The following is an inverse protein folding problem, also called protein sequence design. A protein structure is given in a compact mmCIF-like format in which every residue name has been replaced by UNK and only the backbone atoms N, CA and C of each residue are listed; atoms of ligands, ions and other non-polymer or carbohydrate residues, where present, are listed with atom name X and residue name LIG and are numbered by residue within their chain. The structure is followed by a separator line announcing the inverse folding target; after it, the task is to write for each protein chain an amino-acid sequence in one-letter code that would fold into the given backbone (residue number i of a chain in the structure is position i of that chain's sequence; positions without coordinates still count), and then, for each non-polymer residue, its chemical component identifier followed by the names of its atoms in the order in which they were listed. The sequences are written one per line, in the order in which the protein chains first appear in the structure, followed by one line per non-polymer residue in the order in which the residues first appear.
data_IF_969833900872
#
_entry.id   IF_969833900872
#
_cell.length_a   1.000
_cell.length_b   1.000
_cell.length_c   1.000
_cell.angle_alpha   90.00
_cell.angle_beta   90.00
_cell.angle_gamma   90.00
#
_symmetry.space_group_name_H-M   'P 1'
#
loop_
_entity.id
_entity.type
_entity.pdbx_description
1 polymer ?
#
# COMPACT_ATOMS: atom_id res chain seq x y z
N UNK A 1 -5.29 39.66 -31.07
CA UNK A 1 -3.90 38.64 -30.10
C UNK A 1 -4.97 38.00 -29.29
N UNK A 2 -4.94 36.75 -29.20
CA UNK A 2 -5.15 35.75 -27.86
C UNK A 2 -3.77 35.92 -27.27
N UNK A 3 -3.76 36.61 -26.31
CA UNK A 3 -3.22 37.37 -24.85
C UNK A 3 -2.66 35.61 -24.41
N UNK A 4 -3.41 34.51 -24.09
CA UNK A 4 -3.11 33.46 -23.80
C UNK A 4 -3.67 31.87 -24.29
N UNK A 5 -3.26 30.97 -24.85
CA UNK A 5 -3.84 30.07 -25.14
C UNK A 5 -3.77 28.93 -23.77
N UNK A 6 -4.64 28.71 -23.03
CA UNK A 6 -4.60 28.19 -21.89
C UNK A 6 -4.88 26.56 -22.76
N UNK A 7 -4.19 25.58 -22.66
CA UNK A 7 -4.18 24.52 -23.33
C UNK A 7 -4.91 23.67 -21.86
N UNK A 8 -6.09 22.97 -22.34
CA UNK A 8 -6.52 22.26 -21.53
C UNK A 8 -5.53 21.30 -20.36
N UNK A 9 -5.57 21.84 -18.95
CA UNK A 9 -4.69 21.34 -18.52
C UNK A 9 -4.81 19.46 -18.20
N UNK A 10 -5.72 19.12 -18.60
CA UNK A 10 -5.58 17.33 -18.32
C UNK A 10 -4.91 17.09 -19.26
N UNK A 11 -4.85 17.49 -20.95
CA UNK A 11 -4.08 17.04 -21.29
C UNK A 11 -2.63 16.53 -21.09
N UNK A 12 -1.49 17.54 -20.99
CA UNK A 12 -0.01 16.81 -20.28
C UNK A 12 -0.33 15.41 -19.82
N UNK A 13 -1.60 15.36 -18.73
CA UNK A 13 -1.99 13.83 -17.73
C UNK A 13 -2.25 12.69 -18.96
N UNK A 14 -2.77 13.18 -19.38
CA UNK A 14 -3.49 12.15 -20.81
C UNK A 14 -2.15 11.53 -21.38
N UNK A 15 -1.31 12.20 -22.07
CA UNK A 15 0.10 11.96 -22.65
C UNK A 15 0.67 11.44 -22.16
N UNK A 16 1.16 11.50 -20.79
CA UNK A 16 1.45 10.17 -19.71
C UNK A 16 1.02 9.14 -19.56
N UNK A 17 -0.39 9.30 -19.67
CA UNK A 17 -1.18 7.63 -19.59
C UNK A 17 -1.90 8.06 -18.01
N UNK A 18 -1.74 8.92 -17.17
CA UNK A 18 -2.51 9.50 -16.11
C UNK A 18 -3.45 9.37 -16.43
N UNK A 19 -4.43 8.53 -15.94
CA UNK A 19 -5.85 9.18 -15.50
C UNK A 19 -6.18 10.71 -14.60
N UNK A 20 -7.46 11.57 -15.50
CA UNK A 20 -7.21 12.91 -15.42
C UNK A 20 -8.58 12.99 -15.30
N UNK A 21 -9.94 13.58 -14.26
CA UNK A 21 -10.82 13.80 -14.67
C UNK A 21 -10.93 15.35 -14.08
N UNK A 22 -11.75 15.95 -15.08
CA UNK A 22 -11.52 17.72 -14.75
C UNK A 22 -12.93 17.46 -13.77
N UNK A 23 -12.89 18.79 -12.76
CA UNK A 23 -13.67 18.75 -12.11
C UNK A 23 -14.74 19.74 -12.62
N UNK A 24 -15.46 19.96 -13.37
CA UNK A 24 -16.52 20.71 -13.81
C UNK A 24 -17.30 21.02 -12.78
N UNK A 25 -17.27 22.46 -12.22
CA UNK A 25 -18.15 23.15 -11.84
C UNK A 25 -19.53 24.10 -12.38
N UNK A 26 -20.36 23.29 -12.74
CA UNK A 26 -21.68 23.65 -13.34
C UNK A 26 -22.69 24.93 -13.09
N UNK A 27 -22.36 25.27 -11.59
CA UNK A 27 -23.01 26.41 -11.20
C UNK A 27 -22.18 27.84 -11.51
N UNK A 28 -20.60 27.42 -11.43
CA UNK A 28 -20.22 28.78 -11.66
C UNK A 28 -19.96 29.46 -12.89
N UNK A 29 -20.01 30.88 -12.80
CA UNK A 29 -20.17 31.54 -14.42
C UNK A 29 -18.66 31.17 -14.92
N UNK A 30 -18.63 31.58 -16.26
CA UNK A 30 -17.86 31.13 -17.31
C UNK A 30 -16.75 32.00 -17.37
N UNK A 31 -16.03 32.34 -16.73
CA UNK A 31 -14.43 33.39 -16.22
C UNK A 31 -13.49 32.40 -15.17
N UNK A 32 -12.73 32.06 -15.83
CA UNK A 32 -11.58 31.44 -14.75
C UNK A 32 -10.72 32.53 -14.80
N UNK A 33 -10.32 32.92 -13.42
CA UNK A 33 -9.79 34.27 -13.29
C UNK A 33 -9.21 33.65 -12.05
N UNK A 34 -7.62 34.76 -11.53
CA UNK A 34 -6.80 34.21 -10.55
C UNK A 34 -8.07 34.10 -9.31
N UNK A 35 -8.86 34.57 -9.22
CA UNK A 35 -9.19 33.93 -8.13
C UNK A 35 -10.27 32.73 -8.38
N UNK A 36 -10.03 31.89 -8.90
CA UNK A 36 -10.63 30.40 -8.50
C UNK A 36 -10.00 29.43 -7.47
N UNK A 37 -10.86 29.43 -6.34
CA UNK A 37 -10.20 29.01 -4.92
C UNK A 37 -11.02 28.00 -4.93
N UNK A 38 -10.90 27.09 -4.41
CA UNK A 38 -11.29 25.27 -3.94
C UNK A 38 -12.31 25.87 -2.99
N UNK A 39 -13.23 26.97 -1.94
CA UNK A 39 -14.18 27.43 -1.67
C UNK A 39 -15.25 27.72 -2.37
N UNK A 40 -15.03 28.08 -3.62
CA UNK A 40 -16.05 28.46 -4.91
C UNK A 40 -16.15 27.36 -5.84
N UNK A 41 -15.83 25.69 -5.23
CA UNK A 41 -16.40 24.50 -6.12
C UNK A 41 -17.96 24.41 -5.08
N UNK A 42 -19.07 24.16 -6.00
CA UNK A 42 -20.49 23.53 -5.43
C UNK A 42 -20.28 22.47 -4.61
N UNK A 43 -20.96 22.15 -3.78
CA UNK A 43 -20.88 21.04 -3.15
C UNK A 43 -22.01 19.69 -4.41
N UNK A 44 -22.71 20.43 -4.69
CA UNK A 44 -23.49 19.87 -5.86
C UNK A 44 -22.45 19.28 -6.98
N UNK A 45 -21.81 19.38 -7.85
CA UNK A 45 -20.49 19.51 -8.40
C UNK A 45 -19.54 18.41 -7.68
N UNK A 46 -19.16 18.56 -6.85
CA UNK A 46 -18.12 18.01 -5.94
C UNK A 46 -19.00 16.45 -6.08
N UNK A 47 -20.27 16.17 -5.71
CA UNK A 47 -21.19 15.10 -5.27
C UNK A 47 -21.11 14.33 -6.75
N UNK A 48 -21.24 15.02 -7.79
CA UNK A 48 -21.79 14.28 -9.06
C UNK A 48 -20.47 14.26 -10.05
N UNK A 49 -19.00 14.22 -9.70
CA UNK A 49 -17.99 13.84 -9.85
C UNK A 49 -17.37 13.15 -9.30
N UNK A 50 -17.73 12.80 -7.76
CA UNK A 50 -17.64 11.62 -6.71
C UNK A 50 -18.79 10.57 -7.09
N UNK A 51 -19.78 10.76 -7.67
CA UNK A 51 -20.55 9.67 -8.33
C UNK A 51 -20.16 9.22 -9.76
N UNK A 52 -19.49 10.40 -10.51
CA UNK A 52 -18.70 9.36 -11.66
C UNK A 52 -17.78 8.66 -11.42
N UNK A 53 -17.03 9.23 -10.88
CA UNK A 53 -15.66 8.51 -10.36
C UNK A 53 -16.32 6.76 -9.43
N UNK A 54 -17.17 6.91 -8.88
CA UNK A 54 -17.74 5.59 -8.49
C UNK A 54 -18.48 4.72 -9.51
N UNK A 55 -19.02 5.30 -10.20
CA UNK A 55 -19.15 4.68 -11.35
C UNK A 55 -18.11 3.92 -12.26
N UNK A 56 -17.48 4.92 -12.39
CA UNK A 56 -16.41 4.10 -13.13
C UNK A 56 -14.94 3.07 -12.06
N UNK A 57 -15.25 3.41 -11.07
CA UNK A 57 -14.70 2.19 -10.30
C UNK A 57 -15.12 1.13 -10.65
N UNK A 58 -16.64 0.97 -10.04
CA UNK A 58 -17.40 0.11 -9.53
C UNK A 58 -17.68 -0.09 -11.24
N UNK A 59 -18.13 0.11 -12.34
CA UNK A 59 -18.73 -0.21 -13.64
C UNK A 59 -17.87 -0.73 -14.37
N UNK A 60 -16.86 0.19 -14.64
CA UNK A 60 -15.79 0.47 -15.75
C UNK A 60 -14.81 -0.22 -15.75
N UNK A 61 -14.36 -0.23 -14.66
CA UNK A 61 -12.73 -1.05 -14.01
C UNK A 61 -13.71 -2.27 -13.92
N UNK A 62 -13.34 -3.25 -14.91
CA UNK A 62 -13.88 -4.75 -14.91
C UNK A 62 -14.16 -4.97 -13.26
N UNK A 63 -15.21 -5.04 -12.84
CA UNK A 63 -15.40 -5.80 -11.51
C UNK A 63 -14.37 -6.98 -11.02
N UNK A 64 -13.33 -7.22 -9.76
CA UNK A 64 -13.06 -8.39 -9.71
C UNK A 64 -11.85 -8.30 -8.47
N UNK A 65 -11.34 -7.94 -8.16
CA UNK A 65 -10.84 -7.01 -7.02
C UNK A 65 -9.91 -5.72 -7.19
N UNK A 66 -10.49 -5.27 -5.77
CA UNK A 66 -9.79 -4.04 -5.09
C UNK A 66 -8.45 -3.85 -4.70
N UNK A 67 -7.98 -5.04 -4.59
CA UNK A 67 -6.58 -4.88 -3.82
C UNK A 67 -5.40 -5.43 -5.45
N UNK A 68 -5.91 -5.80 -6.52
CA UNK A 68 -5.31 -6.05 -8.13
C UNK A 68 -5.15 -4.40 -8.38
N UNK A 69 -5.84 -3.90 -8.50
CA UNK A 69 -6.51 -2.11 -9.06
C UNK A 69 -5.44 -1.69 -7.90
N UNK A 70 -5.35 -1.50 -6.58
CA UNK A 70 -4.36 -0.52 -5.75
C UNK A 70 -2.81 -1.23 -6.35
N UNK A 71 -2.61 -2.43 -6.86
CA UNK A 71 -1.46 -2.95 -6.87
C UNK A 71 -1.21 -2.50 -8.47
N UNK A 72 -1.67 -2.31 -9.02
CA UNK A 72 -1.65 -1.40 -10.49
C UNK A 72 -1.26 -0.49 -10.39
N UNK A 73 -1.96 0.20 -9.84
CA UNK A 73 -1.49 2.00 -9.40
C UNK A 73 -0.53 2.21 -9.02
N UNK A 74 -0.30 1.01 -7.76
CA UNK A 74 0.98 1.48 -7.14
C UNK A 74 2.29 1.13 -8.15
N UNK A 75 1.94 0.40 -8.59
CA UNK A 75 3.29 -0.12 -9.75
C UNK A 75 3.26 1.34 -10.81
N UNK A 76 2.48 1.99 -11.15
CA UNK A 76 2.25 2.73 -12.09
C UNK A 76 2.88 3.48 -11.63
N UNK A 77 2.80 4.27 -10.37
CA UNK A 77 3.01 5.22 -9.62
C UNK A 77 5.21 5.19 -9.18
N UNK A 78 5.46 4.15 -9.25
CA UNK A 78 6.46 3.47 -8.99
C UNK A 78 7.10 3.28 -10.29
N UNK A 79 6.85 3.05 -11.34
CA UNK A 79 7.37 3.87 -12.77
C UNK A 79 7.27 4.55 -13.62
N UNK A 80 6.53 5.26 -13.27
CA UNK A 80 6.60 7.21 -13.23
C UNK A 80 7.94 8.29 -12.30
N UNK A 81 8.34 7.11 -11.38
CA UNK A 81 8.98 7.83 -10.67
C UNK A 81 8.22 8.81 -9.77
N UNK A 82 6.76 8.66 -8.99
CA UNK A 82 6.33 9.62 -8.25
C UNK A 82 6.00 9.55 -6.77
N UNK A 83 7.19 9.17 -6.41
CA UNK A 83 7.21 8.65 -4.93
C UNK A 83 6.37 9.79 -3.86
N UNK A 84 6.01 10.82 -3.79
CA UNK A 84 5.30 11.72 -3.36
C UNK A 84 3.67 11.11 -3.49
N UNK A 85 3.30 11.27 -4.39
CA UNK A 85 2.17 10.07 -4.47
C UNK A 85 1.75 8.77 -4.17
N UNK A 86 3.14 7.80 -4.55
CA UNK A 86 3.26 6.11 -4.43
C UNK A 86 3.45 6.00 -2.51
N UNK A 87 3.97 7.26 -2.07
CA UNK A 87 4.10 6.93 -0.49
C UNK A 87 3.21 7.67 -0.08
N UNK A 88 1.89 8.17 -0.40
CA UNK A 88 0.76 8.63 0.20
C UNK A 88 -0.09 7.80 0.26
N UNK A 89 -0.58 6.69 -1.33
CA UNK A 89 -1.15 5.58 -1.31
C UNK A 89 -1.04 4.60 -0.56
N UNK A 90 0.15 4.00 -0.36
CA UNK A 90 1.12 3.40 0.58
C UNK A 90 0.79 3.60 2.26
N UNK A 91 1.00 5.02 2.38
CA UNK A 91 0.26 4.95 4.18
C UNK A 91 -0.63 5.14 4.56
N UNK A 92 -2.10 4.93 2.97
CA UNK A 92 -3.37 4.93 3.48
C UNK A 92 -3.97 3.14 3.15
N UNK A 93 -3.08 2.85 2.42
CA UNK A 93 -3.27 1.18 2.39
C UNK A 93 -3.29 0.35 3.82
N UNK A 94 -4.33 0.38 4.56
CA UNK A 94 -4.82 -0.07 5.66
C UNK A 94 -5.69 -1.31 6.19
N UNK A 95 -5.45 -2.24 6.83
CA UNK A 95 -6.48 -3.30 6.65
C UNK A 95 -6.99 -3.40 8.10
N UNK A 96 -8.13 -3.38 8.53
CA UNK A 96 -8.72 -3.32 10.03
C UNK A 96 -9.23 -4.75 10.08
N UNK A 97 -8.34 -4.94 11.23
CA UNK A 97 -8.80 -6.25 11.96
C UNK A 97 -9.57 -6.75 13.64
N UNK A 98 -10.90 -7.26 12.44
CA UNK A 98 -12.09 -6.75 13.77
C UNK A 98 -11.41 -7.07 15.65
N UNK A 99 -11.80 -6.60 16.53
CA UNK A 99 -12.09 -6.90 17.64
C UNK A 99 -12.21 -8.32 17.83
N UNK A 100 -12.19 -9.31 18.74
CA UNK A 100 -12.53 -10.68 19.21
C UNK A 100 -11.35 -11.56 19.12
N UNK A 101 -11.95 -12.48 19.87
CA UNK A 101 -10.65 -14.22 20.40
C UNK A 101 -10.40 -14.90 18.86
N UNK A 102 -9.08 -15.01 19.40
CA UNK A 102 -8.74 -16.01 17.80
C UNK A 102 -8.21 -17.26 18.54
N UNK A 103 -7.29 -18.42 17.88
CA UNK A 103 -6.87 -19.45 18.04
C UNK A 103 -5.08 -19.19 17.89
N UNK A 104 -3.94 -18.59 18.78
CA UNK A 104 -2.80 -18.75 18.71
C UNK A 104 -2.29 -19.40 18.99
N UNK A 105 -0.88 -19.75 18.29
CA UNK A 105 -0.19 -20.79 18.09
C UNK A 105 -0.28 -21.65 17.15
N UNK A 106 0.29 -23.64 17.66
CA UNK A 106 -0.19 -24.79 16.80
C UNK A 106 0.51 -25.07 17.28
N UNK A 107 -0.31 -26.66 18.15
CA UNK A 107 -0.27 -27.61 18.80
C UNK A 107 0.75 -29.07 18.27
N UNK A 108 0.61 -28.64 16.48
CA UNK A 108 0.82 -29.25 16.01
C UNK A 108 2.65 -29.23 15.63
N UNK A 109 3.21 -27.88 15.91
CA UNK A 109 4.30 -27.11 15.13
C UNK A 109 5.46 -27.33 16.04
N UNK A 110 6.37 -26.24 15.40
CA UNK A 110 7.60 -26.47 16.90
C UNK A 110 7.68 -25.92 18.26
N UNK A 111 8.48 -26.13 19.38
CA UNK A 111 8.54 -25.98 20.48
C UNK A 111 8.07 -24.60 20.76
N UNK A 112 8.42 -23.59 20.23
CA UNK A 112 8.45 -22.19 19.87
C UNK A 112 6.73 -22.00 19.42
N UNK A 113 6.26 -22.65 19.19
CA UNK A 113 4.73 -22.41 18.49
C UNK A 113 3.49 -22.77 19.53
N UNK A 114 4.28 -23.45 20.43
CA UNK A 114 3.12 -24.41 21.53
C UNK A 114 3.02 -23.44 22.42
N UNK A 115 1.92 -23.59 23.40
CA UNK A 115 0.89 -24.40 23.03
C UNK A 115 -0.13 -23.53 21.92
N UNK A 116 -1.30 -24.18 21.67
CA UNK A 116 -2.38 -23.01 20.69
C UNK A 116 -3.30 -22.89 22.09
N UNK A 117 -3.76 -22.03 21.70
CA UNK A 117 -4.28 -20.93 23.02
C UNK A 117 -5.34 -20.17 22.23
N UNK A 118 -6.39 -19.80 23.16
CA UNK A 118 -7.55 -18.46 22.63
C UNK A 118 -6.53 -17.36 23.24
N UNK A 119 -6.67 -16.49 22.12
CA UNK A 119 -6.29 -14.92 22.69
C UNK A 119 -7.21 -13.54 22.33
N UNK A 120 -7.58 -13.02 22.98
CA UNK A 120 -8.40 -11.87 22.37
C UNK A 120 -7.54 -10.28 22.60
N UNK A 121 -7.42 -10.20 21.28
CA UNK A 121 -7.42 -8.43 20.86
C UNK A 121 -8.71 -7.60 20.69
N UNK A 122 -8.65 -6.56 21.05
CA UNK A 122 -8.93 -5.50 20.40
C UNK A 122 -9.05 -5.04 18.88
N UNK A 123 -9.98 -4.21 18.07
CA UNK A 123 -10.02 -4.01 17.28
C UNK A 123 -8.43 -3.61 16.71
N UNK A 124 -7.71 -3.62 15.87
CA UNK A 124 -6.79 -2.83 15.18
C UNK A 124 -6.68 -2.58 13.75
N UNK A 125 -5.68 -1.38 13.33
CA UNK A 125 -5.22 -1.42 11.61
C UNK A 125 -4.21 -2.48 11.78
N UNK A 126 -3.67 -2.55 10.46
CA UNK A 126 -2.38 -3.20 10.16
C UNK A 126 -2.27 -2.95 8.56
N UNK A 127 -0.85 -2.38 8.52
CA UNK A 127 -0.35 -2.20 7.12
C UNK A 127 -0.77 -3.34 5.90
N UNK A 128 -1.20 -3.20 4.75
CA UNK A 128 -1.62 -4.24 4.02
C UNK A 128 -0.36 -4.79 3.12
N UNK A 129 0.94 -3.78 3.30
CA UNK A 129 1.97 -3.73 2.71
C UNK A 129 3.18 -3.73 3.49
N UNK A 130 3.90 -4.66 3.50
CA UNK A 130 5.22 -4.22 4.45
C UNK A 130 5.97 -2.64 3.81
N UNK A 131 6.32 -2.15 4.89
CA UNK A 131 6.81 -0.84 4.23
C UNK A 131 8.21 -0.71 3.25
N UNK A 132 8.00 0.19 2.57
CA UNK A 132 8.19 -0.14 1.18
C UNK A 132 9.81 0.82 1.25
N UNK A 133 10.61 1.06 0.46
CA UNK A 133 11.68 2.13 0.47
C UNK A 133 11.19 3.47 0.05
N UNK A 134 10.44 3.72 -0.81
CA UNK A 134 9.81 5.30 -0.93
C UNK A 134 9.39 5.78 0.51
N UNK A 135 8.72 5.18 0.83
CA UNK A 135 8.23 5.37 2.41
C UNK A 135 9.19 5.48 3.65
N UNK A 136 9.97 4.22 3.40
CA UNK A 136 11.56 4.90 4.76
C UNK A 136 12.05 5.68 4.28
N UNK A 137 12.27 5.58 2.71
CA UNK A 137 13.50 6.96 1.87
C UNK A 137 12.73 8.38 2.83
N UNK A 138 11.42 8.55 2.35
CA UNK A 138 10.51 9.94 3.45
C UNK A 138 10.85 10.07 4.49
N UNK A 139 11.01 9.06 5.72
CA UNK A 139 11.30 8.79 6.95
C UNK A 139 13.17 9.32 6.97
N UNK A 140 14.25 8.59 6.27
CA UNK A 140 15.47 9.04 6.25
C UNK A 140 15.47 10.61 5.98
N UNK A 141 14.95 11.05 4.76
CA UNK A 141 14.94 11.94 4.55
C UNK A 141 14.80 13.27 5.42
N UNK A 142 13.13 12.97 6.20
CA UNK A 142 13.00 13.85 7.02
C UNK A 142 13.70 13.87 8.38
N UNK A 143 14.76 12.68 8.73
CA UNK A 143 15.09 12.54 9.95
C UNK A 143 16.86 12.37 10.28
N UNK A 144 17.44 12.54 8.78
CA UNK A 144 18.94 12.67 8.89
C UNK A 144 19.26 11.17 9.21
N UNK A 145 18.54 10.03 9.80
CA UNK A 145 18.79 8.97 9.90
C UNK A 145 19.96 8.23 8.78
N UNK A 146 20.83 7.57 9.38
CA UNK A 146 21.71 6.36 8.71
C UNK A 146 20.68 5.36 7.54
N UNK A 147 20.62 5.59 6.18
CA UNK A 147 20.04 4.67 5.28
C UNK A 147 20.24 3.75 5.22
N UNK A 148 19.42 2.55 5.26
CA UNK A 148 20.11 1.15 5.00
C UNK A 148 21.10 0.12 4.41
N UNK A 149 22.20 -0.09 4.60
CA UNK A 149 23.09 -0.39 4.05
C UNK A 149 23.05 -1.02 3.05
N UNK A 150 22.58 -1.31 1.93
CA UNK A 150 22.14 -1.70 0.96
C UNK A 150 21.47 -0.64 -0.29
N UNK A 151 21.63 0.29 0.09
CA UNK A 151 21.26 1.51 -0.22
C UNK A 151 22.07 2.37 -1.24
N UNK A 152 22.45 3.11 -2.51
CA UNK A 152 23.82 3.57 -3.27
C UNK A 152 23.53 4.80 -2.66
N UNK A 153 24.09 5.08 -1.03
CA UNK A 153 24.34 6.58 -0.82
C UNK A 153 23.30 6.52 0.12
N UNK A 154 22.58 7.79 -0.15
CA UNK A 154 21.06 8.92 0.27
C UNK A 154 20.09 7.97 -0.02
N UNK A 155 19.97 7.26 -1.33
CA UNK A 155 18.67 6.82 -1.96
C UNK A 155 18.84 5.57 -2.15
N UNK A 156 17.60 4.71 -2.54
CA UNK A 156 17.00 3.82 -2.59
C UNK A 156 18.05 3.01 -4.14
N UNK A 157 17.99 1.99 -4.52
CA UNK A 157 18.07 1.32 -5.84
C UNK A 157 17.35 1.86 -6.18
N UNK A 158 17.27 2.28 -8.23
CA UNK A 158 16.84 2.70 -8.98
C UNK A 158 15.40 1.48 -9.37
N UNK A 159 14.43 1.51 -9.64
CA UNK A 159 13.43 1.12 -10.09
C UNK A 159 12.76 0.31 -8.86
N UNK A 160 13.42 0.38 -7.52
CA UNK A 160 12.87 -0.67 -6.43
C UNK A 160 11.74 0.48 -5.02
N UNK A 161 11.20 1.25 -5.77
CA UNK A 161 10.62 2.31 -4.80
C UNK A 161 8.95 1.53 -4.11
N UNK A 162 8.95 0.66 -4.68
CA UNK A 162 7.49 -0.45 -4.26
C UNK A 162 8.14 -1.59 -3.57
N UNK A 163 9.04 -1.81 -3.56
CA UNK A 163 9.72 -2.64 -2.59
C UNK A 163 10.27 -2.70 -1.52
N UNK A 164 9.88 -3.95 -0.72
CA UNK A 164 10.05 -3.84 1.02
C UNK A 164 11.36 -3.34 1.07
N UNK A 165 11.84 -2.09 2.22
CA UNK A 165 12.94 -1.92 2.66
C UNK A 165 13.30 -3.18 3.96
N UNK A 166 14.52 -3.92 2.88
CA UNK A 166 15.32 -4.54 4.04
C UNK A 166 16.44 -4.01 4.97
N UNK A 167 17.35 -4.93 5.42
CA UNK A 167 18.19 -4.33 6.41
C UNK A 167 18.02 -3.08 7.39
N UNK A 168 16.80 -3.09 7.78
CA UNK A 168 16.62 -2.40 9.23
C UNK A 168 16.73 -3.22 10.49
N UNK A 169 17.03 -2.39 11.34
CA UNK A 169 17.39 -2.85 12.74
C UNK A 169 15.79 -2.34 13.33
N UNK A 170 15.04 -3.49 14.12
CA UNK A 170 14.27 -3.40 15.27
C UNK A 170 13.85 -1.80 15.24
N UNK A 171 15.09 -1.40 16.00
CA UNK A 171 14.83 0.15 16.32
C UNK A 171 14.64 1.10 15.19
N UNK A 172 15.20 0.90 14.23
CA UNK A 172 14.76 1.49 13.07
C UNK A 172 13.51 1.27 12.62
N UNK A 173 13.03 0.13 12.64
CA UNK A 173 11.29 0.03 12.16
C UNK A 173 10.48 0.59 13.34
N UNK A 174 10.79 0.26 14.54
CA UNK A 174 9.58 1.07 15.98
C UNK A 174 10.05 2.87 15.44
N UNK A 175 11.62 3.53 15.34
CA UNK A 175 11.30 4.39 14.97
C UNK A 175 10.49 5.11 13.58
N UNK A 176 10.73 4.57 12.42
CA UNK A 176 9.66 4.67 11.41
C UNK A 176 8.48 4.72 12.19
N UNK A 177 7.88 3.93 12.42
CA UNK A 177 6.52 3.53 12.86
C UNK A 177 6.13 4.52 13.92
N UNK A 178 7.04 5.20 14.78
CA UNK A 178 6.66 6.43 15.41
C UNK A 178 6.61 7.88 15.09
N UNK A 179 7.27 7.65 13.74
CA UNK A 179 7.44 8.85 13.14
C UNK A 179 6.25 9.39 11.93
N UNK A 180 5.83 7.82 11.70
CA UNK A 180 4.21 7.94 11.14
C UNK A 180 3.14 7.66 12.18
N UNK A 181 3.56 8.04 13.44
CA UNK A 181 2.38 8.08 14.07
C UNK A 181 1.86 6.94 14.09
N UNK A 182 2.23 6.01 14.02
CA UNK A 182 2.18 4.37 14.64
C UNK A 182 2.98 3.43 15.22
N UNK A 183 2.72 1.82 15.13
CA UNK A 183 4.04 1.10 16.47
C UNK A 183 4.05 -0.67 15.43
N UNK A 184 4.94 -1.23 15.55
CA UNK A 184 4.93 -2.28 15.70
C UNK A 184 3.62 -2.65 15.68
N UNK A 185 3.05 -4.32 15.38
CA UNK A 185 2.69 -5.13 15.86
C UNK A 185 2.81 -5.89 16.93
N UNK A 186 2.41 -6.53 17.90
CA UNK A 186 2.60 -7.79 18.33
C UNK A 186 2.66 -8.71 17.79
N UNK A 187 3.24 -9.72 18.17
CA UNK A 187 3.23 -11.59 17.22
C UNK A 187 1.66 -11.56 17.07
N UNK A 188 1.10 -11.56 18.98
CA UNK A 188 -0.38 -11.72 18.37
C UNK A 188 -1.07 -11.24 17.66
N UNK A 189 -0.91 -9.81 17.33
CA UNK A 189 -1.55 -9.09 16.00
C UNK A 189 -1.65 -9.42 14.94
N UNK A 190 -0.42 -9.91 14.72
CA UNK A 190 0.65 -10.28 13.78
C UNK A 190 0.31 -11.69 12.95
N UNK A 191 -0.27 -12.38 13.69
CA UNK A 191 -0.47 -13.99 13.69
C UNK A 191 -2.36 -13.89 13.24
N UNK A 192 -3.22 -12.72 14.23
CA UNK A 192 -4.26 -12.72 13.82
C UNK A 192 -4.67 -12.21 12.83
N UNK A 193 -3.79 -11.43 12.29
CA UNK A 193 -3.77 -10.45 11.18
C UNK A 193 -3.34 -11.36 9.79
N UNK A 194 -2.54 -12.19 9.65
CA UNK A 194 -2.68 -13.54 9.16
C UNK A 194 -3.00 -14.88 8.82
N UNK A 195 -3.71 -14.97 9.89
CA UNK A 195 -4.47 -16.03 9.62
C UNK A 195 -6.06 -16.23 10.14
N UNK A 196 -6.22 -14.93 10.21
CA UNK A 196 -7.97 -14.34 10.50
C UNK A 196 -8.57 -16.11 12.16
N UNK A 197 -9.78 -15.84 11.76
CA UNK A 197 -10.67 -16.12 13.08
C UNK A 197 -10.65 -17.76 12.99
N UNK A 198 -10.62 -18.09 11.97
CA UNK A 198 -10.89 -19.28 11.60
C UNK A 198 -10.03 -21.41 11.50
N UNK A 199 -8.23 -20.29 12.10
CA UNK A 199 -7.44 -21.13 12.55
C UNK A 199 -6.48 -21.89 11.27
N UNK A 200 -6.74 -21.03 9.97
CA UNK A 200 -6.17 -21.91 8.78
C UNK A 200 -4.50 -22.31 8.67
N UNK A 201 -3.93 -23.20 8.12
CA UNK A 201 -2.72 -23.15 8.17
C UNK A 201 -1.53 -22.11 7.41
N UNK A 202 -1.89 -21.60 6.16
CA UNK A 202 -1.63 -20.17 5.37
C UNK A 202 -2.10 -19.47 5.21
N UNK A 203 -2.05 -18.32 5.22
CA UNK A 203 -2.88 -17.19 4.87
C UNK A 203 -3.96 -17.08 3.88
N UNK A 204 -4.18 -17.92 3.13
CA UNK A 204 -4.46 -18.25 1.66
C UNK A 204 -5.26 -19.56 1.61
N UNK A 205 -5.23 -20.17 3.01
CA UNK A 205 -5.88 -21.65 3.40
C UNK A 205 -4.91 -22.65 3.98
N UNK A 206 -5.73 -24.24 3.89
CA UNK A 206 -5.20 -25.13 4.05
C UNK A 206 -3.48 -25.78 3.17
N UNK A 207 -4.01 -25.44 1.62
CA UNK A 207 -2.68 -26.05 0.93
C UNK A 207 -1.88 -24.67 0.62
N UNK A 208 -0.52 -25.24 0.18
CA UNK A 208 0.78 -24.75 0.10
C UNK A 208 0.58 -24.39 -1.56
N UNK A 209 0.66 -22.97 -1.39
CA UNK A 209 0.59 -22.68 -3.06
C UNK A 209 1.49 -21.69 -3.32
N UNK A 210 2.62 -22.16 -4.10
CA UNK A 210 3.89 -22.04 -4.52
C UNK A 210 3.70 -20.38 -5.68
N UNK A 211 2.64 -19.91 -5.59
CA UNK A 211 2.22 -18.63 -6.31
C UNK A 211 1.72 -17.29 -4.98
N UNK A 212 1.47 -17.85 -4.13
CA UNK A 212 1.45 -17.02 -3.28
C UNK A 212 2.04 -16.40 -2.36
N UNK A 213 3.22 -16.97 -2.29
CA UNK A 213 4.52 -16.61 -1.36
C UNK A 213 5.77 -16.23 -2.03
N UNK A 214 6.71 -15.04 -1.87
CA UNK A 214 7.97 -15.55 -2.34
C UNK A 214 8.98 -16.38 -1.48
N UNK A 215 8.81 -17.30 -1.55
CA UNK A 215 9.49 -17.94 -0.51
C UNK A 215 10.69 -18.67 -2.05
N UNK A 216 11.97 -19.65 -1.10
CA UNK A 216 13.10 -20.06 -2.43
C UNK A 216 11.85 -21.44 -2.23
N UNK A 217 12.43 -21.72 -3.48
CA UNK A 217 12.06 -23.38 -3.74
C UNK A 217 12.63 -24.03 -3.30
N UNK A 218 12.38 -25.03 -2.29
CA UNK A 218 13.14 -26.08 -1.68
C UNK A 218 13.37 -27.49 -2.92
N UNK A 219 14.29 -27.48 -3.73
CA UNK A 219 14.72 -28.58 -4.15
C UNK A 219 15.69 -29.49 -3.65
N UNK A 220 15.41 -30.36 -2.29
CA UNK A 220 16.61 -31.39 -2.04
C UNK A 220 16.18 -30.00 -0.42
N UNK A 221 17.44 -30.39 0.38
CA UNK A 221 17.84 -29.68 1.96
C UNK A 221 18.30 -28.22 1.46
N UNK A 222 18.45 -28.17 0.40
CA UNK A 222 19.42 -26.54 -0.20
C UNK A 222 17.81 -25.96 -0.53
N UNK A 223 17.86 -24.19 0.03
CA UNK A 223 16.93 -24.00 0.04
C UNK A 223 17.75 -23.03 -1.38
N UNK A 224 17.27 -22.67 -2.44
CA UNK A 224 17.55 -22.40 -3.43
C UNK A 224 16.63 -20.68 -3.12
N UNK A 225 17.44 -19.85 -3.39
CA UNK A 225 16.41 -18.62 -3.72
C UNK A 225 16.33 -18.38 -4.58
N UNK A 226 14.63 -18.22 -5.13
CA UNK A 226 14.51 -17.58 -5.93
C UNK A 226 14.81 -15.99 -5.77
N UNK A 227 16.16 -15.78 -6.27
CA UNK A 227 16.08 -14.05 -6.67
C UNK A 227 14.77 -13.47 -6.90
N UNK A 228 14.67 -12.56 -6.16
CA UNK A 228 13.76 -11.35 -6.39
C UNK A 228 12.80 -11.12 -7.60
N UNK A 229 12.04 -12.40 -8.14
CA UNK A 229 11.86 -12.16 -9.38
C UNK A 229 10.55 -11.54 -9.86
N UNK A 230 9.37 -10.98 -8.79
CA UNK A 230 8.65 -9.89 -8.84
C UNK A 230 8.93 -9.35 -7.95
N UNK A 231 9.60 -8.48 -7.23
CA UNK A 231 9.26 -7.62 -6.18
C UNK A 231 8.76 -6.68 -6.14
N UNK A 232 7.68 -6.98 -5.49
CA UNK A 232 6.07 -6.36 -5.47
C UNK A 232 5.27 -6.56 -3.94
N UNK A 233 4.38 -5.69 -4.29
CA UNK A 233 3.62 -5.79 -2.57
C UNK A 233 3.25 -6.69 -3.08
N UNK A 234 2.78 -7.33 -1.99
CA UNK A 234 2.13 -8.48 -1.09
C UNK A 234 0.82 -8.22 -0.14
N UNK A 235 -0.41 -8.06 -0.78
CA UNK A 235 -1.25 -7.33 0.11
C UNK A 235 -1.39 -8.46 1.17
N UNK A 236 -1.98 -8.44 2.32
CA UNK A 236 -2.91 -9.35 3.44
C UNK A 236 -4.19 -8.53 3.14
N UNK A 237 -5.12 -9.26 3.29
CA UNK A 237 -6.62 -9.25 3.42
C UNK A 237 -7.68 -10.06 2.61
N UNK A 238 -7.60 -10.94 2.08
CA UNK A 238 -8.21 -12.36 1.60
C UNK A 238 -8.68 -13.15 3.20
N UNK A 239 -9.87 -12.36 3.39
CA UNK A 239 -11.31 -12.86 3.81
C UNK A 239 -12.17 -11.98 4.70
#
# INVERSE_FOLDING_TARGET
EYRWTIYDDHVPFARRGIPAVDIIDFDYPYWHTTQDTPDKVSAESLERVGRLLEVWLEEILPGGDEEAAEIDLLRRLAAADDRGTLAEVLDRSVVRVPAGEFSMGDDGGPANERPQRPVYLDGFEIDRYEVTNVQYWRFVQATGREPPPYWPGDDYPPGQADVPVVGVTWEGADAYCAWVGRRLPTEAEWEKACRSTDGRTYPWGEEWDPLRANVGLFEGDVAQPRGYTEPGLVGWGDD
#
